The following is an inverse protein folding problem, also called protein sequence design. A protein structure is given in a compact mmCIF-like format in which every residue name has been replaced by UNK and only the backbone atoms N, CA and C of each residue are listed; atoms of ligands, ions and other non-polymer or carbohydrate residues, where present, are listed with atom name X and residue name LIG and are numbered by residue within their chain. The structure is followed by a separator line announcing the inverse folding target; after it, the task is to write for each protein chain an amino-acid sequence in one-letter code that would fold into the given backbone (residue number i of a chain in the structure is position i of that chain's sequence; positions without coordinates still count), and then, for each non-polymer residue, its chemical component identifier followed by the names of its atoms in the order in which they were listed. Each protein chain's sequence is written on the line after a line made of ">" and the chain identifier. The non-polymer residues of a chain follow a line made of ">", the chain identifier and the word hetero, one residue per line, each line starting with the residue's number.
data_IF_467531124147
#
_entry.id   IF_467531124147
#
_cell.length_a   1.000
_cell.length_b   1.000
_cell.length_c   1.000
_cell.angle_alpha   90.00
_cell.angle_beta   90.00
_cell.angle_gamma   90.00
#
_symmetry.space_group_name_H-M   'P 1'
#
loop_
_entity.id
_entity.type
_entity.pdbx_description
1 polymer ?
#
# COMPACT_ATOMS: atom_id res chain seq x y z
N UNK A 1 7.29 28.88 28.15
CA UNK A 1 7.76 27.71 28.83
C UNK A 1 7.59 25.89 27.71
N UNK A 2 6.11 26.35 27.31
CA UNK A 2 6.39 24.48 26.71
C UNK A 2 6.76 24.44 25.62
N UNK A 3 6.78 25.41 24.57
CA UNK A 3 7.82 25.19 23.47
C UNK A 3 9.38 24.88 23.47
N UNK A 4 9.92 25.59 24.20
CA UNK A 4 10.91 25.30 24.90
C UNK A 4 11.51 23.91 25.07
N UNK A 5 9.98 23.31 25.38
CA UNK A 5 10.31 21.46 25.85
C UNK A 5 10.34 20.83 24.69
N UNK A 6 9.89 21.68 23.30
CA UNK A 6 9.93 20.62 22.75
C UNK A 6 11.47 20.45 21.77
N UNK A 7 11.48 21.61 21.95
CA UNK A 7 13.19 22.02 20.92
C UNK A 7 13.98 20.82 21.31
N UNK A 8 14.55 19.99 22.15
CA UNK A 8 15.29 18.80 22.36
C UNK A 8 14.21 18.40 21.07
N UNK A 9 13.43 17.78 21.37
CA UNK A 9 12.44 16.65 19.99
C UNK A 9 12.27 17.16 18.99
N UNK A 10 12.40 18.42 18.58
CA UNK A 10 12.53 18.68 17.33
C UNK A 10 13.70 18.82 16.75
N UNK A 11 14.95 18.94 17.54
CA UNK A 11 16.13 18.63 17.22
C UNK A 11 16.86 17.23 16.80
N UNK A 12 16.23 16.77 17.55
CA UNK A 12 16.54 15.21 17.75
C UNK A 12 15.98 14.57 16.34
N UNK A 13 14.94 15.12 16.19
CA UNK A 13 13.68 14.45 14.77
C UNK A 13 14.11 14.93 13.68
N UNK A 14 14.93 16.16 13.98
CA UNK A 14 15.86 16.95 13.03
C UNK A 14 16.87 16.14 12.19
N UNK A 15 17.80 16.40 13.30
CA UNK A 15 19.01 15.77 13.24
C UNK A 15 18.75 14.02 12.47
N UNK A 16 17.43 13.01 13.25
CA UNK A 16 17.29 11.51 12.75
C UNK A 16 16.94 11.57 11.11
N UNK A 17 15.72 13.04 10.81
CA UNK A 17 15.54 13.02 9.41
C UNK A 17 16.44 13.58 8.42
N UNK A 18 17.83 14.18 9.04
CA UNK A 18 18.66 14.48 7.95
C UNK A 18 19.63 13.26 7.80
N UNK A 19 19.59 12.58 9.18
CA UNK A 19 20.55 11.43 8.99
C UNK A 19 20.05 10.27 7.67
N UNK A 20 18.60 9.89 8.40
CA UNK A 20 18.13 8.97 7.54
C UNK A 20 17.59 9.13 5.88
N UNK A 21 17.76 10.60 5.48
CA UNK A 21 17.52 11.54 4.15
C UNK A 21 18.34 11.43 3.42
N UNK A 22 19.38 10.54 2.72
CA UNK A 22 20.52 11.05 1.81
C UNK A 22 20.29 12.75 0.93
N UNK A 23 19.46 13.16 0.52
CA UNK A 23 18.93 14.31 -0.32
C UNK A 23 19.38 15.75 0.62
N UNK A 24 17.99 15.40 2.17
CA UNK A 24 18.50 16.63 3.11
C UNK A 24 20.07 16.46 3.30
N UNK A 25 21.07 15.04 3.75
CA UNK A 25 22.29 15.76 3.64
C UNK A 25 23.10 16.86 3.17
N UNK A 26 22.81 16.49 2.09
CA UNK A 26 23.29 17.45 0.73
C UNK A 26 22.89 19.22 1.44
N UNK A 27 21.88 19.43 1.40
CA UNK A 27 21.46 20.62 2.18
C UNK A 27 20.42 20.54 3.39
N UNK A 28 21.14 20.07 4.75
CA UNK A 28 20.17 19.98 5.61
C UNK A 28 19.21 20.84 6.19
N UNK A 29 19.13 22.06 5.47
CA UNK A 29 17.75 23.44 5.62
C UNK A 29 17.32 23.39 4.63
N UNK A 30 17.68 23.59 3.44
CA UNK A 30 17.06 24.09 1.88
C UNK A 30 16.06 23.09 1.41
N UNK A 31 16.88 21.68 1.26
CA UNK A 31 16.22 20.89 0.90
C UNK A 31 14.69 20.10 1.46
N UNK A 32 15.11 20.08 2.85
CA UNK A 32 13.96 20.13 3.51
C UNK A 32 12.92 20.84 3.27
N UNK A 33 13.07 22.36 3.26
CA UNK A 33 12.12 23.43 2.93
C UNK A 33 11.55 23.04 1.62
N UNK A 34 12.56 23.03 0.66
CA UNK A 34 11.78 22.57 -0.91
C UNK A 34 10.93 21.72 -1.08
N UNK A 35 11.37 20.35 -0.56
CA UNK A 35 10.56 19.46 -0.26
C UNK A 35 9.15 19.81 0.68
N UNK A 36 9.00 20.61 1.18
CA UNK A 36 8.06 20.66 1.90
C UNK A 36 7.15 21.76 0.79
N UNK A 37 7.69 22.84 0.41
CA UNK A 37 7.14 23.27 -0.48
C UNK A 37 6.74 22.79 -2.09
N UNK A 38 7.28 21.92 -2.72
CA UNK A 38 6.87 20.92 -3.75
C UNK A 38 5.99 20.16 -3.27
N UNK A 39 6.07 19.43 -2.16
CA UNK A 39 4.98 18.73 -1.72
C UNK A 39 3.21 19.06 -1.72
N UNK A 40 3.48 20.58 -1.11
CA UNK A 40 2.81 21.09 -1.15
C UNK A 40 1.73 21.67 -2.39
N UNK A 41 2.25 21.20 -3.87
CA UNK A 41 1.88 21.95 -4.97
C UNK A 41 2.07 20.81 -6.28
N UNK A 42 2.07 19.40 -5.62
CA UNK A 42 2.45 18.12 -6.48
C UNK A 42 1.17 18.08 -7.64
N UNK A 43 1.69 18.21 -8.84
CA UNK A 43 0.92 18.15 -10.22
C UNK A 43 0.01 16.90 -10.94
N UNK A 44 -0.03 16.00 -9.99
CA UNK A 44 -0.45 14.46 -10.27
C UNK A 44 -2.16 14.11 -10.51
N UNK A 45 -2.46 14.81 -11.27
CA UNK A 45 -3.80 14.10 -11.49
C UNK A 45 -4.31 13.34 -12.75
N UNK A 46 -5.02 12.30 -12.03
CA UNK A 46 -5.49 11.35 -12.59
C UNK A 46 -6.86 10.51 -11.69
N UNK A 47 -7.18 9.64 -12.54
CA UNK A 47 -8.37 9.10 -12.01
C UNK A 47 -8.00 7.47 -11.32
N UNK A 48 -8.51 6.83 -10.15
CA UNK A 48 -8.27 5.72 -9.57
C UNK A 48 -9.79 5.10 -8.74
N UNK A 49 -9.47 4.08 -8.87
CA UNK A 49 -10.77 3.03 -8.26
C UNK A 49 -10.44 3.47 -6.59
N UNK A 50 -10.90 3.76 -6.00
CA UNK A 50 -11.45 3.82 -4.01
C UNK A 50 -12.76 3.41 -3.85
N UNK A 51 -13.19 2.57 -3.24
CA UNK A 51 -14.48 2.19 -2.47
C UNK A 51 -15.42 2.15 -3.67
N UNK A 52 -15.29 1.34 -4.99
CA UNK A 52 -16.19 1.08 -5.88
C UNK A 52 -16.03 2.13 -6.92
N UNK A 53 -15.79 3.50 -6.75
CA UNK A 53 -16.24 4.58 -7.14
C UNK A 53 -14.62 4.83 -7.84
N UNK A 54 -14.79 5.56 -8.72
CA UNK A 54 -13.75 6.76 -9.80
C UNK A 54 -13.78 7.71 -9.07
N UNK A 55 -12.40 8.26 -8.62
CA UNK A 55 -12.22 8.87 -7.61
C UNK A 55 -10.60 10.30 -8.44
N UNK A 56 -10.60 11.05 -8.42
CA UNK A 56 -9.61 11.93 -9.19
C UNK A 56 -9.00 12.45 -8.29
N UNK A 57 -7.25 12.71 -8.21
CA UNK A 57 -6.38 12.60 -7.25
C UNK A 57 -6.31 14.37 -6.43
N UNK A 58 -6.69 15.14 -7.16
CA UNK A 58 -7.76 16.64 -7.24
C UNK A 58 -8.87 16.59 -6.84
N UNK A 59 -9.29 15.90 -6.10
CA UNK A 59 -11.00 16.05 -6.32
C UNK A 59 -11.61 14.92 -4.87
N UNK A 60 -10.86 14.81 -3.78
CA UNK A 60 -11.13 14.07 -2.66
C UNK A 60 -12.07 13.79 -2.08
N UNK A 61 -12.96 13.22 -1.91
CA UNK A 61 -14.32 13.56 -0.66
C UNK A 61 -13.44 13.47 0.38
N UNK A 62 -14.51 14.05 1.17
CA UNK A 62 -13.56 14.05 3.06
C UNK A 62 -13.57 12.92 3.25
N UNK A 63 -14.48 12.10 3.01
CA UNK A 63 -14.58 10.45 3.51
C UNK A 63 -13.41 9.76 2.98
N UNK A 64 -12.52 10.02 2.38
CA UNK A 64 -11.45 9.16 1.68
C UNK A 64 -10.50 8.67 2.48
N UNK A 65 -10.06 9.62 3.47
CA UNK A 65 -8.92 9.41 4.36
C UNK A 65 -9.85 8.70 5.61
N UNK A 66 -10.58 8.80 6.12
CA UNK A 66 -10.98 8.01 7.39
C UNK A 66 -11.69 6.45 6.80
N UNK A 67 -12.00 6.75 5.99
CA UNK A 67 -12.71 5.12 4.86
C UNK A 67 -11.35 4.16 4.22
N UNK A 68 -9.87 5.08 4.14
CA UNK A 68 -8.95 4.39 3.75
C UNK A 68 -8.22 3.55 5.12
N UNK A 69 -8.21 4.19 6.23
CA UNK A 69 -7.88 4.08 7.42
C UNK A 69 -8.91 2.64 7.98
N UNK A 70 -9.95 2.96 7.77
CA UNK A 70 -11.30 2.11 7.70
C UNK A 70 -10.98 0.62 7.31
N UNK A 71 -10.54 0.74 6.20
CA UNK A 71 -10.17 -0.50 5.61
C UNK A 71 -9.10 -1.29 5.36
N UNK A 72 -7.95 -0.31 6.11
CA UNK A 72 -6.20 -0.63 5.42
C UNK A 72 -6.02 -1.15 7.57
N UNK A 73 -6.80 -0.08 8.47
CA UNK A 73 -6.68 -0.94 9.90
C UNK A 73 -6.79 -2.33 10.73
N UNK A 74 -6.11 -3.29 10.75
CA UNK A 74 -6.36 -4.39 11.82
C UNK A 74 -8.27 -3.94 12.72
N UNK A 75 -9.36 -5.06 12.83
CA UNK A 75 -10.09 -4.67 13.54
C UNK A 75 -10.37 -4.26 15.11
N UNK A 76 -9.14 -5.02 15.50
CA UNK A 76 -8.84 -4.68 16.80
C UNK A 76 -7.97 -3.31 16.68
N UNK A 77 -7.36 -2.71 16.47
CA UNK A 77 -7.01 -1.67 16.01
C UNK A 77 -7.96 -0.51 16.22
N UNK A 78 -8.73 -0.66 15.11
CA UNK A 78 -10.10 0.23 15.13
C UNK A 78 -11.04 0.10 16.28
N UNK A 79 -11.44 -1.10 16.89
CA UNK A 79 -12.42 -1.14 17.59
C UNK A 79 -11.44 -0.02 19.42
N UNK A 80 -10.31 -0.46 19.66
CA UNK A 80 -8.76 0.26 20.29
C UNK A 80 -9.21 1.60 20.37
N UNK A 81 -9.08 2.08 18.57
CA UNK A 81 -9.52 3.33 18.16
C UNK A 81 -10.69 4.06 19.07
N UNK A 82 -11.78 3.15 18.61
CA UNK A 82 -13.13 4.17 19.12
C UNK A 82 -13.11 4.25 20.85
N UNK A 83 -12.41 3.46 21.46
CA UNK A 83 -12.16 3.40 23.02
C UNK A 83 -11.31 4.21 23.21
N UNK A 84 -10.48 4.04 22.73
CA UNK A 84 -9.85 5.67 22.87
C UNK A 84 -10.45 6.82 22.53
N UNK A 85 -11.17 7.29 21.87
CA UNK A 85 -12.14 8.22 21.40
C UNK A 85 -12.86 8.68 22.47
N UNK A 86 -13.57 7.55 23.10
CA UNK A 86 -14.76 7.13 23.77
C UNK A 86 -14.08 7.63 24.70
N UNK A 87 -12.48 7.65 25.65
CA UNK A 87 -12.28 8.20 27.01
C UNK A 87 -11.87 9.28 26.65
N UNK A 88 -10.97 10.00 25.52
CA UNK A 88 -10.66 11.51 25.08
C UNK A 88 -12.31 12.35 25.48
N UNK A 89 -13.14 12.14 24.65
CA UNK A 89 -14.19 12.96 25.02
C UNK A 89 -15.13 12.46 26.21
N UNK A 90 -14.89 11.26 27.39
CA UNK A 90 -14.99 11.69 28.07
C UNK A 90 -14.31 12.45 29.33
N UNK A 91 -13.10 12.52 28.84
CA UNK A 91 -12.17 13.31 29.54
C UNK A 91 -12.30 14.71 29.40
N UNK A 92 -12.66 14.80 28.21
CA UNK A 92 -13.14 16.25 27.81
C UNK A 92 -13.95 16.74 28.66
N UNK A 93 -15.15 16.48 28.56
CA UNK A 93 -16.52 16.55 29.25
C UNK A 93 -16.50 16.57 30.92
N UNK A 94 -15.59 16.02 31.67
CA UNK A 94 -14.93 16.21 33.09
C UNK A 94 -13.52 17.03 32.86
N UNK A 95 -13.19 17.79 32.01
CA UNK A 95 -12.38 19.03 32.31
C UNK A 95 -11.18 18.48 32.38
N UNK A 96 -10.76 17.05 32.22
CA UNK A 96 -9.12 16.45 32.68
C UNK A 96 -8.66 16.31 31.00
N UNK A 97 -7.99 17.50 30.85
CA UNK A 97 -7.10 17.77 29.47
C UNK A 97 -5.95 17.99 29.81
N UNK A 98 -4.72 16.93 30.22
CA UNK A 98 -3.62 16.61 30.37
C UNK A 98 -3.12 16.99 29.19
N UNK A 99 -1.96 17.92 29.32
CA UNK A 99 -1.18 17.99 28.07
C UNK A 99 -0.54 16.82 27.34
N UNK A 100 -0.19 15.65 27.73
CA UNK A 100 0.36 14.65 26.45
C UNK A 100 -1.22 13.97 25.85
N UNK A 101 -2.37 13.73 26.80
CA UNK A 101 -3.39 13.73 25.76
C UNK A 101 -3.85 14.71 24.63
N UNK A 102 -3.89 15.91 25.00
CA UNK A 102 -4.02 16.90 23.90
C UNK A 102 -2.94 16.80 22.90
N UNK A 103 -1.45 16.34 23.22
CA UNK A 103 -0.88 16.17 22.39
C UNK A 103 -0.57 15.09 21.27
N UNK A 104 -1.40 13.49 21.84
CA UNK A 104 -1.03 12.61 21.28
C UNK A 104 -2.57 12.84 20.35
N UNK A 105 -3.48 13.30 21.02
CA UNK A 105 -5.11 13.68 19.99
C UNK A 105 -4.21 14.43 18.66
N UNK A 106 -3.41 15.93 18.69
CA UNK A 106 -3.50 16.48 18.24
C UNK A 106 -2.29 15.88 17.05
N UNK A 107 -1.64 14.85 17.24
CA UNK A 107 -0.62 13.64 16.37
C UNK A 107 -1.26 12.58 15.42
N UNK A 108 -2.57 12.52 16.43
CA UNK A 108 -3.23 12.00 15.25
C UNK A 108 -4.44 12.73 14.14
N UNK A 109 -4.85 13.49 15.08
CA UNK A 109 -6.28 14.31 14.34
C UNK A 109 -5.37 15.49 13.37
N UNK A 110 -4.50 16.37 13.83
CA UNK A 110 -3.92 17.44 13.01
C UNK A 110 -3.48 16.99 11.73
N UNK A 111 -2.64 15.65 11.26
CA UNK A 111 -2.18 15.68 10.18
C UNK A 111 -3.56 15.05 9.04
N UNK A 112 -4.03 14.41 9.40
CA UNK A 112 -5.36 13.89 8.54
C UNK A 112 -5.90 15.21 7.96
N UNK A 113 -6.49 16.15 9.33
CA UNK A 113 -7.29 17.21 8.85
C UNK A 113 -6.49 18.23 8.13
N UNK A 114 -5.45 18.65 8.27
CA UNK A 114 -4.83 19.74 7.53
C UNK A 114 -4.76 18.99 5.66
N UNK A 115 -4.66 17.91 5.37
CA UNK A 115 -4.84 16.97 4.45
C UNK A 115 -5.83 16.91 3.69
N UNK A 116 -7.04 17.30 4.82
CA UNK A 116 -8.90 17.12 4.11
C UNK A 116 -9.05 18.73 3.80
N UNK A 117 -8.67 19.94 4.73
CA UNK A 117 -8.81 20.97 4.60
C UNK A 117 -8.51 21.65 3.42
N UNK A 118 -6.76 21.30 3.22
CA UNK A 118 -6.22 21.69 1.85
C UNK A 118 -6.47 21.06 1.08
N UNK A 119 -6.86 20.04 0.94
CA UNK A 119 -7.45 19.25 -0.29
C UNK A 119 -6.23 18.69 -0.96
N UNK A 120 -5.21 18.00 0.45
CA UNK A 120 -3.80 17.37 -0.52
C UNK A 120 -4.08 16.37 -1.38
N UNK A 121 -3.49 16.39 -2.80
CA UNK A 121 -3.22 15.36 -3.75
C UNK A 121 -2.74 13.92 -3.44
N UNK A 122 -3.81 13.44 -2.65
CA UNK A 122 -3.68 11.61 -2.41
C UNK A 122 -3.87 10.76 -3.14
N UNK A 123 -3.44 9.35 -3.48
CA UNK A 123 -3.55 8.45 -4.23
C UNK A 123 -3.18 6.71 -3.53
N UNK A 124 -3.67 5.76 -4.30
CA UNK A 124 -3.07 4.65 -3.76
C UNK A 124 -3.56 4.33 -2.30
N UNK A 125 -4.54 4.54 -1.73
CA UNK A 125 -4.96 4.36 -0.17
C UNK A 125 -4.31 5.31 0.34
N UNK A 126 -4.03 4.53 1.60
CA UNK A 126 -2.95 4.99 2.96
C UNK A 126 -1.55 6.29 2.73
N UNK A 127 -1.06 4.97 2.10
CA UNK A 127 0.68 5.13 1.46
C UNK A 127 1.13 6.65 1.84
N UNK A 128 0.32 8.15 1.76
CA UNK A 128 1.13 9.34 1.63
C UNK A 128 0.94 9.59 3.35
N UNK A 129 -0.10 8.66 4.27
CA UNK A 129 -0.35 8.92 5.56
C UNK A 129 0.09 7.49 6.64
N UNK A 130 1.15 6.55 5.78
CA UNK A 130 1.38 5.87 6.91
C UNK A 130 2.47 6.06 7.85
N UNK A 131 2.98 7.41 7.93
CA UNK A 131 3.55 8.09 9.26
C UNK A 131 2.70 8.24 10.19
N UNK A 132 1.65 7.84 9.93
CA UNK A 132 0.58 7.75 11.01
C UNK A 132 0.18 6.79 12.16
N UNK A 133 0.43 5.64 11.13
CA UNK A 133 0.52 4.48 12.24
C UNK A 133 1.30 4.34 13.53
N UNK A 134 1.93 4.72 13.52
CA UNK A 134 2.94 4.51 14.82
C UNK A 134 1.85 5.23 16.40
N UNK A 135 1.48 6.45 15.47
CA UNK A 135 0.69 6.82 16.75
C UNK A 135 -0.58 6.49 17.30
N UNK A 136 -1.29 6.13 15.79
CA UNK A 136 -2.33 5.26 16.25
C UNK A 136 -2.04 3.87 16.86
N UNK A 137 -1.06 3.46 16.60
CA UNK A 137 -1.10 2.15 17.17
C UNK A 137 -0.43 2.60 18.97
N UNK A 138 0.24 3.63 19.40
CA UNK A 138 0.62 4.05 20.58
C UNK A 138 -1.12 4.36 21.13
N UNK A 139 -1.93 4.94 20.41
CA UNK A 139 -3.88 5.37 20.76
C UNK A 139 -4.41 3.94 21.19
N UNK A 140 -3.82 3.47 20.51
CA UNK A 140 -4.98 2.09 20.05
C UNK A 140 -4.29 1.10 21.49
N UNK A 141 -2.68 0.99 21.61
CA UNK A 141 -2.51 0.43 22.62
C UNK A 141 -3.00 0.90 24.60
N UNK A 142 -2.88 2.24 24.15
CA UNK A 142 -2.72 3.04 25.91
C UNK A 142 -4.79 2.61 25.60
N UNK A 143 -5.38 2.51 24.56
CA UNK A 143 -6.97 2.35 25.03
C UNK A 143 -6.95 0.34 25.62
N UNK A 144 -6.50 -0.76 24.69
CA UNK A 144 -6.40 -1.88 25.22
C UNK A 144 -5.77 -1.89 26.66
N UNK A 145 -4.72 -1.10 27.29
CA UNK A 145 -3.95 -1.27 28.27
C UNK A 145 -5.32 -0.44 29.59
N UNK A 146 -5.87 0.37 29.01
CA UNK A 146 -6.96 0.64 29.93
C UNK A 146 -8.24 -0.25 30.52
N UNK A 147 -8.91 -0.84 29.25
CA UNK A 147 -9.81 -1.74 28.79
C UNK A 147 -9.22 -2.88 29.79
N UNK A 148 -8.48 -3.29 29.46
CA UNK A 148 -7.88 -4.57 29.94
C UNK A 148 -7.46 -4.73 31.51
N UNK A 149 -7.09 -2.98 32.34
CA UNK A 149 -7.08 -3.07 33.70
C UNK A 149 -8.25 -2.87 34.22
N UNK A 150 -9.41 -3.08 33.81
CA UNK A 150 -11.09 -2.92 34.26
C UNK A 150 -11.32 -4.77 34.19
N UNK A 151 -10.46 -5.36 33.41
CA UNK A 151 -11.00 -6.85 33.89
C UNK A 151 -10.06 -7.23 35.51
N UNK A 152 -11.26 -8.21 36.34
CA UNK A 152 -10.76 -8.81 37.54
C UNK A 152 -8.90 -9.45 37.27
N UNK A 153 -8.55 -9.05 38.61
CA UNK A 153 -6.91 -9.98 38.22
C UNK A 153 -7.35 -11.62 37.95
N UNK A 154 -8.17 -12.41 38.26
CA UNK A 154 -8.79 -14.01 37.35
C UNK A 154 -8.99 -13.93 35.93
N UNK A 155 -8.89 -13.17 35.53
CA UNK A 155 -9.21 -12.73 34.00
C UNK A 155 -7.85 -12.01 33.56
N UNK A 156 -6.99 -11.49 34.05
CA UNK A 156 -6.12 -10.86 33.36
C UNK A 156 -5.61 -11.68 32.33
N UNK A 157 -5.21 -13.13 32.45
CA UNK A 157 -4.80 -13.58 30.84
C UNK A 157 -5.29 -13.51 29.47
N UNK A 158 -6.88 -12.84 30.04
CA UNK A 158 -7.46 -12.88 28.41
C UNK A 158 -7.14 -12.00 27.68
N UNK A 159 -6.12 -10.47 28.00
CA UNK A 159 -5.73 -9.45 27.56
C UNK A 159 -4.46 -9.97 26.17
N UNK A 160 -3.13 -10.78 27.24
CA UNK A 160 -2.25 -11.55 26.32
C UNK A 160 -2.83 -12.49 25.13
N UNK A 161 -4.05 -13.71 25.49
CA UNK A 161 -4.24 -14.34 24.70
C UNK A 161 -5.23 -14.18 24.09
N UNK A 162 -5.70 -13.26 23.82
CA UNK A 162 -5.98 -12.04 22.89
C UNK A 162 -5.55 -11.60 21.47
N UNK A 163 -4.27 -10.93 22.00
CA UNK A 163 -3.29 -9.93 21.86
C UNK A 163 -2.29 -11.44 20.83
N UNK A 164 -2.13 -12.40 21.34
CA UNK A 164 -1.33 -13.59 20.82
C UNK A 164 -1.76 -14.09 19.34
N UNK A 165 -3.30 -14.60 19.99
CA UNK A 165 -4.05 -15.06 18.91
C UNK A 165 -4.22 -14.10 17.57
N UNK A 166 -4.35 -12.58 17.94
CA UNK A 166 -4.61 -11.62 16.60
C UNK A 166 -3.15 -11.17 15.89
N UNK A 167 -1.97 -11.41 16.66
CA UNK A 167 -0.40 -11.16 16.20
C UNK A 167 -0.34 -12.48 15.38
N UNK A 168 -0.81 -13.77 15.42
CA UNK A 168 -0.93 -14.84 15.28
C UNK A 168 -1.74 -14.63 13.53
N UNK A 169 -2.44 -14.13 13.32
CA UNK A 169 -3.19 -13.90 12.56
C UNK A 169 -2.82 -12.70 11.55
N UNK A 170 -2.14 -11.82 12.33
CA UNK A 170 -1.68 -11.47 11.51
C UNK A 170 -0.22 -11.33 10.61
N UNK A 171 -0.03 -12.22 11.42
CA UNK A 171 1.63 -13.41 10.88
C UNK A 171 1.34 -14.12 9.39
N UNK A 172 0.59 -15.28 9.62
CA UNK A 172 -0.43 -15.88 9.03
C UNK A 172 -0.66 -14.68 7.44
N UNK A 173 -1.53 -13.80 7.82
CA UNK A 173 -2.08 -13.08 6.57
C UNK A 173 -0.22 -12.54 5.90
N UNK A 174 0.56 -11.88 6.70
CA UNK A 174 1.54 -11.36 6.35
C UNK A 174 2.48 -12.52 5.28
N UNK A 175 2.57 -14.06 6.08
CA UNK A 175 3.29 -14.69 5.20
C UNK A 175 2.47 -15.56 4.10
N UNK A 176 1.74 -15.09 3.90
CA UNK A 176 0.49 -15.25 2.70
C UNK A 176 0.46 -14.50 2.00
N UNK A 177 0.63 -13.25 2.38
CA UNK A 177 0.97 -12.04 1.38
C UNK A 177 2.15 -12.08 0.64
N UNK A 178 3.21 -12.17 1.48
CA UNK A 178 4.99 -12.14 1.37
C UNK A 178 5.17 -11.90 -0.18
N UNK A 179 5.61 -11.18 -0.86
CA UNK A 179 6.44 -9.68 -0.42
C UNK A 179 5.35 -8.95 -0.66
N UNK A 180 3.83 -9.05 -0.98
CA UNK A 180 2.75 -7.89 -1.29
C UNK A 180 1.81 -7.74 -0.25
N UNK A 181 2.49 -7.38 1.37
CA UNK A 181 1.69 -7.01 2.36
C UNK A 181 1.17 -5.67 2.13
N UNK A 182 1.16 -4.80 1.55
CA UNK A 182 0.73 -3.79 1.21
C UNK A 182 -1.07 -4.14 0.62
N UNK A 183 -0.73 -5.35 0.04
CA UNK A 183 -2.17 -5.53 -0.88
C UNK A 183 -3.30 -6.07 0.27
N UNK A 184 -2.68 -5.90 1.63
CA UNK A 184 -3.70 -6.41 2.67
C UNK A 184 -4.68 -5.25 2.47
N UNK A 185 -6.13 -5.67 3.21
CA UNK A 185 -7.34 -4.95 3.27
C UNK A 185 -7.91 -5.93 4.36
N UNK A 186 -8.44 -5.12 5.71
CA UNK A 186 -9.10 -5.90 6.72
C UNK A 186 -10.72 -6.60 6.20
N UNK A 187 -10.95 -7.26 7.44
CA UNK A 187 -12.63 -7.56 7.15
C UNK A 187 -13.56 -6.99 7.03
N UNK A 188 -14.00 -6.16 6.95
CA UNK A 188 -14.28 -4.60 6.47
C UNK A 188 -15.01 -4.56 5.13
N UNK A 189 -13.54 -4.50 4.31
CA UNK A 189 -13.55 -4.46 2.82
C UNK A 189 -13.65 -5.98 2.50
N UNK A 190 -14.02 -7.08 2.97
CA UNK A 190 -14.24 -8.76 2.78
C UNK A 190 -12.19 -9.04 2.08
N UNK A 191 -11.40 -8.74 2.75
CA UNK A 191 -9.95 -8.89 2.52
C UNK A 191 -9.47 -9.16 1.23
N UNK A 192 -8.06 -9.54 0.94
CA UNK A 192 -8.17 -8.69 -0.37
C UNK A 192 -8.54 -9.14 -1.44
N UNK A 193 -9.77 -10.11 -1.59
CA UNK A 193 -10.58 -10.83 -2.58
C UNK A 193 -11.81 -9.42 -2.78
N UNK A 194 -12.33 -9.34 -1.44
CA UNK A 194 -13.64 -7.88 -1.71
C UNK A 194 -12.62 -6.65 -1.77
N UNK A 195 -11.37 -6.61 -1.72
CA UNK A 195 -10.79 -5.45 -2.10
C UNK A 195 -10.46 -5.19 -3.68
N UNK A 196 -10.46 -6.39 -4.40
CA UNK A 196 -10.24 -6.09 -6.32
C UNK A 196 -11.48 -5.99 -6.90
N UNK A 197 -11.10 -5.01 -7.63
CA UNK A 197 -11.76 -4.06 -8.58
C UNK A 197 -12.58 -2.77 -7.56
N UNK A 198 -12.51 -2.87 -6.40
CA UNK A 198 -13.19 -1.95 -5.22
C UNK A 198 -11.78 -0.92 -4.99
N UNK A 199 -11.05 -1.24 -4.55
CA UNK A 199 -9.94 -0.58 -4.02
C UNK A 199 -8.05 -1.38 -4.66
N UNK A 200 -7.25 -0.21 -4.64
CA UNK A 200 -6.30 -0.53 -5.09
C UNK A 200 -5.19 -1.31 -4.36
N UNK A 201 -4.63 -2.41 -5.26
CA UNK A 201 -3.98 -3.59 -5.17
C UNK A 201 -2.38 -3.36 -5.12
N UNK A 202 -2.01 -3.89 -6.35
CA UNK A 202 -0.28 -3.56 -6.41
C UNK A 202 -0.46 -2.00 -7.15
N UNK A 203 -0.40 -1.08 -6.49
CA UNK A 203 0.01 0.38 -7.36
C UNK A 203 1.06 0.42 -8.13
N UNK A 204 1.99 -0.47 -7.95
CA UNK A 204 3.56 -0.15 -8.35
C UNK A 204 4.21 -1.40 -9.37
N UNK A 205 3.04 -2.56 -9.45
CA UNK A 205 3.73 -3.48 -10.23
C UNK A 205 4.73 -3.91 -9.44
N UNK A 206 4.63 -4.50 -8.44
CA UNK A 206 5.41 -4.70 -7.92
C UNK A 206 5.51 -6.83 -8.05
N UNK A 207 4.05 -7.22 -8.06
CA UNK A 207 3.68 -8.39 -9.29
C UNK A 207 4.73 -8.39 -10.93
N UNK A 208 4.87 -7.22 -11.33
CA UNK A 208 5.87 -7.50 -12.80
C UNK A 208 6.54 -8.04 -12.52
N UNK A 209 8.00 -7.83 -11.34
CA UNK A 209 9.09 -8.58 -11.03
C UNK A 209 8.82 -9.84 -10.87
N UNK A 210 7.85 -10.66 -9.95
CA UNK A 210 7.63 -11.80 -10.15
C UNK A 210 7.32 -13.02 -11.75
N UNK A 211 6.42 -11.98 -11.82
CA UNK A 211 6.39 -12.77 -13.35
C UNK A 211 6.95 -12.72 -14.17
N UNK A 212 7.86 -11.83 -14.17
CA UNK A 212 9.13 -11.68 -15.56
C UNK A 212 10.12 -12.22 -15.18
N UNK A 213 10.16 -12.64 -13.36
CA UNK A 213 11.13 -14.23 -13.26
C UNK A 213 10.84 -15.18 -13.60
N UNK A 214 9.13 -15.66 -13.42
CA UNK A 214 9.05 -16.99 -13.53
C UNK A 214 8.38 -17.22 -15.28
N UNK A 215 7.97 -16.11 -16.02
CA UNK A 215 8.78 -16.40 -17.66
C UNK A 215 9.77 -16.42 -17.88
N UNK A 216 11.31 -15.85 -17.19
CA UNK A 216 12.41 -16.08 -17.93
C UNK A 216 12.99 -17.54 -17.63
N UNK A 217 12.57 -17.83 -16.30
CA UNK A 217 12.93 -19.11 -15.64
C UNK A 217 12.15 -20.51 -16.56
N UNK A 218 10.85 -20.49 -16.84
CA UNK A 218 10.17 -21.40 -17.29
C UNK A 218 10.36 -21.41 -18.85
N UNK A 219 10.85 -20.11 -20.10
CA UNK A 219 11.23 -20.22 -20.96
C UNK A 219 12.33 -20.93 -21.26
N UNK A 220 13.49 -20.23 -20.57
CA UNK A 220 14.86 -21.14 -20.50
C UNK A 220 14.38 -23.15 -19.98
N UNK A 221 13.81 -23.24 -19.09
CA UNK A 221 13.41 -24.33 -18.58
C UNK A 221 12.67 -25.35 -20.13
N UNK A 222 11.72 -24.82 -20.91
CA UNK A 222 11.21 -25.09 -22.06
C UNK A 222 12.47 -25.51 -23.04
N UNK A 223 13.18 -24.09 -23.78
CA UNK A 223 13.95 -24.15 -24.63
C UNK A 223 15.45 -24.18 -24.28
N UNK A 224 15.80 -24.18 -23.09
CA UNK A 224 17.41 -24.46 -22.88
C UNK A 224 18.01 -23.16 -22.76
N UNK A 225 19.42 -23.19 -22.13
CA UNK A 225 20.08 -21.72 -20.95
C UNK A 225 20.44 -20.77 -22.79
N UNK A 226 20.28 -21.58 -23.51
CA UNK A 226 20.66 -20.43 -24.55
C UNK A 226 19.14 -19.60 -25.10
N UNK A 227 18.01 -19.39 -24.75
CA UNK A 227 16.76 -19.03 -24.49
C UNK A 227 17.07 -17.43 -24.16
N UNK A 228 17.95 -17.83 -23.57
CA UNK A 228 18.22 -16.00 -22.56
C UNK A 228 19.26 -14.63 -23.56
N UNK A 229 20.30 -15.82 -24.83
CA UNK A 229 20.56 -15.08 -25.37
C UNK A 229 19.43 -14.66 -26.74
N UNK A 230 18.42 -15.15 -26.93
CA UNK A 230 17.55 -15.27 -28.34
C UNK A 230 16.48 -13.56 -27.52
N UNK A 231 16.45 -12.87 -29.05
CA UNK A 231 16.04 -11.35 -29.23
C UNK A 231 14.31 -11.71 -28.94
N UNK A 232 13.87 -11.73 -27.79
CA UNK A 232 12.65 -11.98 -27.41
C UNK A 232 12.01 -10.44 -27.13
N UNK A 233 10.79 -9.98 -27.55
CA UNK A 233 10.37 -8.58 -27.56
C UNK A 233 8.98 -8.93 -26.42
N UNK A 234 9.50 -8.48 -25.66
CA UNK A 234 8.12 -8.24 -24.68
C UNK A 234 7.91 -7.13 -24.37
N UNK A 235 6.43 -7.11 -24.55
CA UNK A 235 5.47 -6.04 -24.27
C UNK A 235 4.82 -5.83 -22.46
N UNK A 236 4.95 -4.42 -21.48
CA UNK A 236 4.83 -4.55 -20.65
C UNK A 236 3.66 -3.72 -20.80
N UNK A 237 2.42 -3.95 -19.99
CA UNK A 237 1.34 -3.53 -19.68
C UNK A 237 1.38 -2.80 -17.74
N UNK A 238 1.84 -1.06 -17.87
CA UNK A 238 2.33 -0.90 -16.37
C UNK A 238 3.64 -0.31 -16.20
N UNK A 239 4.21 -0.03 -15.04
CA UNK A 239 5.61 0.20 -14.78
C UNK A 239 6.67 -0.67 -15.74
N UNK A 240 7.24 -0.19 -16.79
CA UNK A 240 8.08 -1.28 -18.01
C UNK A 240 9.40 -1.39 -17.05
N UNK A 241 9.75 -0.91 -15.81
CA UNK A 241 11.38 -1.24 -15.49
C UNK A 241 10.78 -2.32 -14.44
N UNK A 242 10.06 -2.03 -14.05
CA UNK A 242 9.14 -3.36 -12.80
C UNK A 242 9.31 -4.65 -13.27
N UNK A 243 9.23 -4.81 -14.87
CA UNK A 243 9.32 -6.27 -15.59
C UNK A 243 10.75 -6.37 -16.20
N UNK A 244 10.74 -4.99 -17.14
CA UNK A 244 12.03 -5.31 -17.48
C UNK A 244 13.53 -5.91 -17.04
N UNK A 245 13.70 -4.98 -16.20
CA UNK A 245 15.01 -5.10 -15.35
C UNK A 245 14.98 -6.47 -14.83
N UNK A 246 14.39 -7.36 -14.55
CA UNK A 246 14.23 -8.65 -14.61
C UNK A 246 14.20 -9.47 -15.47
N UNK A 247 13.75 -9.46 -16.43
CA UNK A 247 13.85 -9.64 -18.13
C UNK A 247 15.59 -9.94 -18.46
N UNK A 248 15.75 -11.19 -19.29
CA UNK A 248 17.32 -11.10 -19.71
C UNK A 248 17.84 -10.09 -20.85
N UNK A 249 19.05 -9.71 -20.10
CA UNK A 249 19.24 -8.52 -21.61
C UNK A 249 18.75 -8.50 -22.41
N UNK A 250 18.85 -8.95 -23.49
CA UNK A 250 18.58 -9.18 -24.85
C UNK A 250 17.02 -9.42 -25.01
N UNK A 251 15.85 -9.90 -24.17
CA UNK A 251 14.41 -9.14 -23.86
C UNK A 251 13.96 -8.21 -23.91
N UNK A 252 13.69 -7.46 -25.08
CA UNK A 252 13.37 -6.17 -24.54
C UNK A 252 11.51 -5.59 -25.35
N UNK A 253 11.94 -4.44 -24.92
CA UNK A 253 10.49 -3.91 -25.65
C UNK A 253 10.26 -3.52 -26.75
N UNK A 254 9.26 -3.50 -27.81
CA UNK A 254 9.37 -3.12 -28.89
C UNK A 254 9.77 -1.67 -29.11
N UNK A 255 10.65 -1.14 -30.20
CA UNK A 255 10.88 -0.09 -30.02
C UNK A 255 9.99 1.33 -30.15
N UNK A 256 8.81 0.80 -30.75
CA UNK A 256 7.38 1.25 -31.20
C UNK A 256 6.46 1.22 -30.30
N UNK A 257 6.69 0.27 -28.86
CA UNK A 257 5.36 -0.06 -28.14
C UNK A 257 4.46 -0.73 -28.88
N UNK A 258 4.63 -1.05 -30.72
CA UNK A 258 3.89 -1.57 -31.62
C UNK A 258 4.30 -2.45 -32.66
N UNK A 259 3.85 -3.69 -32.60
CA UNK A 259 4.62 -4.41 -33.35
C UNK A 259 4.20 -5.96 -32.92
N UNK A 260 4.61 -7.00 -33.84
CA UNK A 260 4.57 -8.54 -32.78
C UNK A 260 5.78 -8.36 -31.79
N UNK A 261 4.87 -8.88 -31.14
CA UNK A 261 5.64 -9.86 -29.55
C UNK A 261 5.09 -11.18 -29.98
N UNK A 262 6.51 -11.57 -28.57
CA UNK A 262 6.64 -13.01 -27.92
C UNK A 262 5.97 -13.10 -26.66
N UNK A 263 5.72 -11.89 -25.67
CA UNK A 263 5.46 -12.15 -24.55
C UNK A 263 5.02 -11.05 -24.21
N UNK A 264 3.59 -10.71 -23.40
CA UNK A 264 3.19 -9.44 -22.97
C UNK A 264 2.70 -10.09 -21.39
N UNK A 265 3.18 -8.84 -20.84
CA UNK A 265 3.31 -9.37 -19.22
C UNK A 265 2.42 -7.81 -18.94
N UNK A 266 1.15 -7.91 -17.79
CA UNK A 266 0.36 -6.84 -17.46
C UNK A 266 0.09 -7.50 -15.73
N UNK A 267 -0.02 -6.33 -15.00
CA UNK A 267 -0.43 -6.32 -14.08
C UNK A 267 -2.16 -6.21 -14.13
N UNK A 268 -2.72 -6.40 -12.95
CA UNK A 268 -4.41 -5.40 -13.09
C UNK A 268 -4.84 -4.83 -12.55
N UNK A 269 -4.08 -3.77 -12.16
CA UNK A 269 -4.12 -2.69 -11.66
C UNK A 269 -5.04 -1.71 -12.71
N UNK A 270 -4.48 -1.54 -13.94
CA UNK A 270 -4.90 -0.62 -14.98
C UNK A 270 -4.30 -1.42 -16.43
N UNK A 271 -5.32 -2.11 -16.61
CA UNK A 271 -5.10 -3.25 -18.21
C UNK A 271 -5.37 -2.17 -19.01
N UNK A 272 -4.19 -2.86 -19.88
CA UNK A 272 -4.04 -1.59 -21.36
C UNK A 272 -4.99 -2.05 -22.27
N UNK A 273 -5.66 -1.27 -23.05
CA UNK A 273 -6.92 -1.55 -23.73
C UNK A 273 -6.60 -2.27 -24.54
N UNK A 274 -5.54 -2.69 -25.13
CA UNK A 274 -5.29 -3.25 -26.37
C UNK A 274 -4.58 -4.46 -26.11
N UNK A 275 -5.01 -5.41 -25.08
CA UNK A 275 -4.08 -6.63 -24.23
C UNK A 275 -4.88 -7.60 -25.61
N UNK A 276 -3.32 -7.96 -26.17
CA UNK A 276 -3.83 -9.09 -26.83
C UNK A 276 -4.54 -10.51 -26.61
N UNK A 277 -4.78 -11.29 -27.35
CA UNK A 277 -4.92 -12.76 -27.03
C UNK A 277 -4.11 -13.22 -27.43
N UNK A 278 -4.16 -14.47 -26.09
CA UNK A 278 -2.97 -15.85 -26.31
C UNK A 278 -3.32 -16.45 -24.82
N UNK A 279 -2.68 -17.77 -25.05
CA UNK A 279 -2.25 -18.63 -23.82
C UNK A 279 -1.42 -17.72 -22.42
N UNK A 280 -2.35 -17.65 -21.35
CA UNK A 280 -1.65 -17.34 -20.09
C UNK A 280 -0.99 -18.13 -19.59
N UNK A 281 0.48 -17.76 -19.36
CA UNK A 281 1.30 -18.62 -19.06
C UNK A 281 2.22 -18.84 -18.03
N UNK A 282 2.04 -17.39 -16.88
CA UNK A 282 2.06 -16.99 -15.65
C UNK A 282 1.22 -16.48 -15.12
N UNK A 283 0.54 -16.72 -13.95
CA UNK A 283 -0.56 -15.96 -13.00
C UNK A 283 0.55 -15.67 -11.80
N UNK A 284 0.33 -14.23 -11.14
CA UNK A 284 0.75 -14.05 -9.96
C UNK A 284 -0.27 -14.02 -8.88
N UNK A 285 -0.64 -14.80 -7.84
CA UNK A 285 -2.14 -14.29 -7.46
C UNK A 285 -1.61 -14.44 -6.40
N UNK A 286 -2.41 -14.02 -5.48
CA UNK A 286 -2.33 -13.52 -3.41
C UNK A 286 -3.73 -13.56 -3.33
N UNK A 287 -3.65 -14.34 -2.36
CA UNK A 287 -5.02 -14.91 -1.47
C UNK A 287 -6.37 -14.99 -3.00
N UNK A 288 -6.35 -15.29 -3.51
CA UNK A 288 -7.31 -15.68 -4.57
C UNK A 288 -7.57 -14.56 -5.55
N UNK A 289 -6.59 -13.40 -5.72
CA UNK A 289 -6.64 -12.17 -6.13
C UNK A 289 -5.23 -12.44 -7.62
N UNK A 290 -5.54 -12.13 -8.78
CA UNK A 290 -4.29 -12.32 -9.86
C UNK A 290 -3.94 -10.81 -9.45
N UNK A 291 -2.79 -10.27 -9.66
CA UNK A 291 -1.88 -9.11 -9.42
C UNK A 291 -1.46 -8.72 -10.63
N UNK A 292 -0.60 -10.23 -11.33
CA UNK A 292 0.01 -10.28 -12.66
C UNK A 292 0.25 -11.36 -13.40
N UNK A 293 0.08 -11.60 -14.63
CA UNK A 293 0.09 -12.40 -16.19
C UNK A 293 0.68 -12.02 -17.12
N UNK A 294 0.95 -13.07 -17.38
CA UNK A 294 1.86 -13.06 -18.67
C UNK A 294 1.31 -14.15 -19.91
N UNK A 295 0.85 -13.65 -20.81
CA UNK A 295 0.49 -14.37 -22.34
C UNK A 295 1.68 -14.72 -23.03
N UNK A 296 1.84 -15.93 -23.60
CA UNK A 296 2.73 -16.21 -24.86
C UNK A 296 1.69 -15.96 -26.07
N UNK A 297 2.76 -15.01 -26.90
CA UNK A 297 1.41 -15.15 -28.12
C UNK A 297 2.47 -15.65 -29.40
N UNK A 298 3.36 -16.57 -29.19
CA UNK A 298 4.19 -17.29 -30.33
C UNK A 298 3.20 -18.02 -30.49
N UNK A 299 2.94 -18.56 -29.98
CA UNK A 299 1.18 -19.44 -30.33
C UNK A 299 0.36 -19.05 -30.79
N UNK A 300 -0.09 -19.71 -31.81
CA UNK A 300 -1.29 -18.83 -32.94
C UNK A 300 -2.32 -19.43 -32.11
N UNK A 301 -3.72 -18.72 -31.80
CA UNK A 301 -4.56 -18.66 -30.82
C UNK A 301 -5.52 -20.15 -31.09
N UNK A 302 -5.75 -21.29 -30.24
CA UNK A 302 -6.58 -21.94 -30.29
C UNK A 302 -8.26 -21.83 -31.30
N UNK A 303 -8.34 -22.64 -31.92
CA UNK A 303 -10.08 -21.87 -32.51
C UNK A 303 -10.65 -22.39 -31.79
N UNK A 304 -11.58 -21.56 -31.86
CA UNK A 304 -12.98 -21.40 -30.46
C UNK A 304 -13.74 -22.74 -31.21
N UNK A 305 -13.97 -23.35 -30.37
CA UNK A 305 -14.66 -24.88 -30.17
C UNK A 305 -16.14 -24.36 -30.53
N UNK A 306 -16.35 -24.83 -31.98
CA UNK A 306 -17.68 -23.92 -32.14
C UNK A 306 -18.46 -25.20 -32.08
N UNK A 307 -19.57 -24.19 -30.75
CA UNK A 307 -20.94 -24.57 -30.66
C UNK A 307 -21.60 -25.16 -31.46
N UNK A 308 -22.23 -26.68 -31.25
CA UNK A 308 -22.70 -27.45 -31.83
C UNK A 308 -24.38 -27.25 -30.46
#
# INVERSE_FOLDING_TARGET
>A
MAAARLLPALLLAWAVMVAAWPWAQLDPLGNPVRALTEFSSFPLDFTFRFAGQELRTTDLPWWYVPAGFGVKLPLLVIAALGGALGWALAGLARGNLRPERIGLGAAVLLPPAVVMVTDAVLYDGIRHLLFLLPVLAVAAALALDRALGLLPERRAWIGPTVLAGWAAAMLVDMARLHPYEAVWYNALAGGVRGADGRYELDYWGTALSEAARILSRDIVRAEGAEAITRPYRVRVCGPHESALYYLPPRWRAPPDGQGPVDFYVSFTRSPCPDAPKGPEIVRVERMGVTLAYVLDLRAKPLPAAGGR
#
